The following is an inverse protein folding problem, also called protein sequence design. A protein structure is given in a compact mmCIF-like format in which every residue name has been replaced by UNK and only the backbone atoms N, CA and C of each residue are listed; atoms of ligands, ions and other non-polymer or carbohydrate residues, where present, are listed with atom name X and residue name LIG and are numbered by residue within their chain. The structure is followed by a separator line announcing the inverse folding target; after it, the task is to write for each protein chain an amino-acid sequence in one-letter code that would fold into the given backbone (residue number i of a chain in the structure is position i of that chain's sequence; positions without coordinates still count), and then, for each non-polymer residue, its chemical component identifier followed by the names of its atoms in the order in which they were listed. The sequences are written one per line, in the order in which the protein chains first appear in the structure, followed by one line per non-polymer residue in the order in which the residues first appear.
data_IF_433494853828
#
_entry.id   IF_433494853828
#
_cell.length_a   1.000
_cell.length_b   1.000
_cell.length_c   1.000
_cell.angle_alpha   90.00
_cell.angle_beta   90.00
_cell.angle_gamma   90.00
#
_symmetry.space_group_name_H-M   'P 1'
#
loop_
_entity.id
_entity.type
_entity.pdbx_description
1 polymer ?
#
# COMPACT_ATOMS: atom_id res chain seq x y z
N UNK A 1 -19.37 -15.31 -6.28
CA UNK A 1 -19.28 -14.17 -5.77
C UNK A 1 -19.34 -12.45 -6.42
N UNK A 2 -20.24 -11.49 -5.82
CA UNK A 2 -19.87 -10.51 -6.86
C UNK A 2 -19.06 -9.49 -6.88
N UNK A 3 -18.55 -8.88 -7.79
CA UNK A 3 -17.12 -8.01 -8.01
C UNK A 3 -17.34 -6.69 -6.84
N UNK A 4 -16.88 -6.97 -5.63
CA UNK A 4 -16.50 -6.03 -4.96
C UNK A 4 -15.73 -4.66 -5.74
N UNK A 5 -15.63 -3.35 -5.97
CA UNK A 5 -14.95 -2.53 -5.75
C UNK A 5 -14.40 -2.61 -7.03
N UNK A 6 -14.27 -2.38 -8.59
CA UNK A 6 -13.67 -3.06 -9.55
C UNK A 6 -14.36 -1.52 -10.25
N UNK A 7 -13.55 -0.94 -11.14
CA UNK A 7 -13.94 0.56 -12.11
C UNK A 7 -14.04 -0.69 -13.44
N UNK A 8 -15.19 0.16 -14.13
CA UNK A 8 -15.29 -0.01 -15.16
C UNK A 8 -14.23 -0.55 -16.17
N UNK A 9 -14.50 -1.07 -17.67
CA UNK A 9 -13.45 -1.90 -18.12
C UNK A 9 -12.83 -0.20 -19.05
N UNK A 10 -13.35 0.51 -19.25
CA UNK A 10 -13.41 1.61 -19.53
C UNK A 10 -12.03 3.19 -18.90
N UNK A 11 -11.99 2.64 -17.47
CA UNK A 11 -11.03 3.15 -16.53
C UNK A 11 -9.38 3.04 -16.64
N UNK A 12 -9.60 1.56 -17.43
CA UNK A 12 -8.16 1.35 -17.72
C UNK A 12 -7.39 2.25 -18.95
N UNK A 13 -8.15 2.53 -19.77
CA UNK A 13 -7.45 3.49 -20.68
C UNK A 13 -7.34 4.88 -20.18
N UNK A 14 -7.76 5.81 -19.62
CA UNK A 14 -8.09 6.32 -18.76
C UNK A 14 -6.80 6.48 -17.72
N UNK A 15 -7.25 5.45 -16.56
CA UNK A 15 -5.80 4.97 -16.17
C UNK A 15 -4.59 4.84 -16.80
N UNK A 16 -3.96 4.20 -17.78
CA UNK A 16 -3.02 4.47 -18.69
C UNK A 16 -2.71 6.20 -19.06
N UNK A 17 -3.58 6.92 -19.68
CA UNK A 17 -3.51 7.92 -19.63
C UNK A 17 -3.29 9.16 -18.88
N UNK A 18 -3.64 8.97 -17.87
CA UNK A 18 -2.81 9.47 -16.39
C UNK A 18 -1.58 8.96 -15.74
N UNK A 19 -1.51 7.83 -15.99
CA UNK A 19 0.00 7.22 -15.52
C UNK A 19 1.22 7.41 -15.75
N UNK A 20 1.17 7.55 -17.53
CA UNK A 20 2.42 7.91 -18.21
C UNK A 20 2.99 8.94 -18.26
N UNK A 21 1.80 10.39 -18.30
CA UNK A 21 2.21 11.47 -18.12
C UNK A 21 2.86 11.63 -16.48
N UNK A 22 1.95 11.27 -15.65
CA UNK A 22 2.18 11.68 -14.47
C UNK A 22 4.14 10.73 -14.09
N UNK A 23 4.32 9.55 -15.05
CA UNK A 23 5.28 9.17 -13.92
C UNK A 23 6.14 9.44 -14.81
N UNK A 24 5.94 9.88 -16.19
CA UNK A 24 7.45 11.05 -16.57
C UNK A 24 7.48 12.54 -16.09
N UNK A 25 6.40 13.20 -15.79
CA UNK A 25 6.43 14.31 -15.32
C UNK A 25 7.02 14.17 -13.72
N UNK A 26 6.76 12.56 -12.80
CA UNK A 26 7.67 12.38 -11.82
C UNK A 26 9.34 12.42 -11.83
N UNK A 27 9.69 11.79 -13.05
CA UNK A 27 10.66 11.15 -13.33
C UNK A 27 11.49 12.69 -13.27
N UNK A 28 10.32 13.65 -14.32
CA UNK A 28 11.22 14.90 -14.87
C UNK A 28 11.59 15.85 -13.35
N UNK A 29 10.90 16.08 -12.72
CA UNK A 29 10.87 16.64 -11.28
C UNK A 29 11.91 15.65 -10.08
N UNK A 30 12.59 14.54 -10.47
CA UNK A 30 13.26 14.12 -9.50
C UNK A 30 14.52 14.06 -10.11
N UNK A 31 14.76 13.94 -11.40
CA UNK A 31 16.29 14.52 -11.99
C UNK A 31 16.35 15.39 -12.56
N UNK A 32 15.55 16.44 -12.81
CA UNK A 32 16.04 17.40 -13.56
C UNK A 32 15.38 18.58 -12.47
N UNK A 33 14.39 18.41 -11.24
CA UNK A 33 14.23 19.46 -10.88
C UNK A 33 13.08 20.08 -11.67
N UNK A 34 12.33 19.60 -12.53
CA UNK A 34 11.52 20.21 -13.41
C UNK A 34 10.46 20.66 -12.41
N UNK A 35 10.19 22.26 -12.84
CA UNK A 35 8.91 22.63 -12.30
C UNK A 35 8.03 23.48 -13.20
N UNK A 36 6.33 22.88 -13.31
CA UNK A 36 5.75 23.64 -14.08
C UNK A 36 6.16 25.06 -14.28
N UNK A 37 6.00 26.04 -15.36
CA UNK A 37 6.21 27.20 -14.85
C UNK A 37 4.77 27.77 -14.88
N UNK A 38 4.68 29.01 -13.67
CA UNK A 38 3.29 29.55 -13.39
C UNK A 38 2.38 28.39 -12.62
N UNK A 39 2.65 27.17 -12.49
CA UNK A 39 2.01 26.25 -11.60
C UNK A 39 2.19 26.40 -10.00
N UNK A 40 2.06 27.85 -9.60
CA UNK A 40 2.22 27.99 -8.08
C UNK A 40 1.25 28.34 -7.30
N UNK A 41 1.12 28.56 -6.26
CA UNK A 41 -0.40 28.74 -5.04
C UNK A 41 0.87 29.41 -4.43
N UNK A 42 -0.27 30.68 -3.91
CA UNK A 42 0.24 31.94 -3.06
C UNK A 42 -0.13 30.67 -1.54
N UNK A 43 0.87 30.73 -0.84
CA UNK A 43 0.81 29.33 0.64
C UNK A 43 0.40 30.09 1.88
N UNK A 44 1.39 31.31 1.59
CA UNK A 44 1.98 32.59 2.48
C UNK A 44 1.70 33.77 2.54
N UNK A 45 1.34 34.84 3.41
CA UNK A 45 1.47 36.67 2.89
C UNK A 45 2.78 36.83 2.96
N UNK A 46 3.86 36.28 3.40
CA UNK A 46 5.08 36.65 3.10
C UNK A 46 5.87 35.75 2.79
N UNK A 47 7.17 36.04 2.02
CA UNK A 47 8.63 35.04 2.04
C UNK A 47 9.16 34.79 3.27
N UNK A 48 9.69 34.30 3.89
CA UNK A 48 10.61 34.39 4.73
C UNK A 48 12.25 33.47 4.15
N UNK A 49 13.24 33.75 5.30
CA UNK A 49 14.35 32.71 4.31
C UNK A 49 14.99 31.52 4.16
N UNK A 50 13.80 30.67 4.75
CA UNK A 50 13.60 29.68 4.66
C UNK A 50 12.19 29.17 4.14
N UNK A 51 11.30 30.00 3.29
CA UNK A 51 10.15 29.51 2.82
C UNK A 51 9.40 30.41 1.94
N UNK A 52 9.48 30.21 0.87
CA UNK A 52 8.59 31.39 -0.55
C UNK A 52 7.50 31.60 -0.04
N UNK A 53 6.87 32.31 -0.90
CA UNK A 53 5.60 33.03 -0.55
C UNK A 53 4.26 31.61 -1.56
N UNK A 54 5.43 31.18 -2.56
CA UNK A 54 4.66 30.77 -3.52
C UNK A 54 4.91 29.23 -3.93
N UNK A 55 4.72 28.27 -3.70
CA UNK A 55 5.04 27.14 -3.82
C UNK A 55 4.63 26.37 -5.28
N UNK A 56 4.94 25.44 -6.10
CA UNK A 56 4.90 24.73 -6.78
C UNK A 56 4.44 23.60 -6.86
N UNK A 57 3.15 23.10 -7.42
CA UNK A 57 2.28 21.87 -7.01
C UNK A 57 3.02 20.92 -8.04
N UNK A 58 3.85 20.97 -8.92
CA UNK A 58 4.34 20.11 -9.83
C UNK A 58 4.43 18.45 -9.08
N UNK A 59 4.78 18.32 -7.99
CA UNK A 59 4.98 16.89 -7.62
C UNK A 59 3.79 16.39 -6.94
N UNK A 60 3.19 17.06 -6.40
CA UNK A 60 1.70 16.46 -6.05
C UNK A 60 0.88 16.58 -7.21
N UNK A 61 0.99 16.97 -7.96
CA UNK A 61 -0.03 16.62 -9.50
C UNK A 61 0.96 15.72 -10.42
N UNK A 62 1.99 15.57 -9.96
CA UNK A 62 2.62 13.78 -10.66
C UNK A 62 2.25 12.63 -9.88
N UNK A 63 2.62 13.19 -8.57
CA UNK A 63 2.07 12.12 -7.76
C UNK A 63 0.21 11.51 -7.59
N UNK A 64 -0.33 12.85 -7.66
CA UNK A 64 -1.82 12.41 -7.78
C UNK A 64 -2.07 11.55 -8.99
N UNK A 65 -1.19 12.07 -10.53
CA UNK A 65 -1.45 11.13 -11.64
C UNK A 65 -1.12 10.11 -11.95
N UNK A 66 0.10 9.54 -11.00
CA UNK A 66 0.50 8.21 -10.31
C UNK A 66 -0.43 7.43 -10.02
N UNK A 67 -0.67 7.96 -8.94
CA UNK A 67 -1.85 7.11 -7.95
C UNK A 67 -2.76 6.57 -8.61
N UNK A 68 -3.60 7.75 -9.07
CA UNK A 68 -4.50 7.52 -9.84
C UNK A 68 -4.86 6.93 -10.77
N UNK A 69 -3.92 7.31 -11.66
CA UNK A 69 -3.66 6.33 -13.26
C UNK A 69 -3.11 5.15 -12.62
N UNK A 70 -2.24 4.88 -11.93
CA UNK A 70 -2.30 3.16 -11.11
C UNK A 70 -3.34 2.22 -10.50
N UNK A 71 -4.29 3.45 -9.61
CA UNK A 71 -5.25 3.00 -9.21
C UNK A 71 -6.36 1.93 -9.88
N UNK A 72 -6.99 3.07 -10.84
CA UNK A 72 -7.77 3.18 -11.82
C UNK A 72 -7.30 1.96 -12.54
N UNK A 73 -6.02 1.85 -13.46
CA UNK A 73 -5.31 0.71 -13.96
C UNK A 73 -5.33 -0.60 -13.66
N UNK A 74 -5.31 -0.85 -11.90
CA UNK A 74 -4.56 -1.59 -11.43
C UNK A 74 -6.52 -2.55 -11.36
N UNK A 75 -7.48 -1.72 -10.46
CA UNK A 75 -8.77 -1.92 -10.54
C UNK A 75 -10.19 -1.89 -11.78
N UNK A 76 -9.50 -2.32 -12.87
CA UNK A 76 -10.52 -2.19 -13.97
C UNK A 76 -10.77 -3.45 -13.93
N UNK A 77 -12.09 -3.96 -14.03
CA UNK A 77 -12.68 -4.90 -14.80
C UNK A 77 -11.94 -5.14 -16.00
N UNK A 78 -12.05 -6.90 -16.22
CA UNK A 78 -12.16 -7.25 -17.49
C UNK A 78 -12.62 -7.28 -18.37
N UNK A 79 -12.62 -7.33 -19.99
CA UNK A 79 -13.83 -7.61 -20.90
C UNK A 79 -15.02 -8.77 -19.99
N UNK A 80 -14.12 -9.88 -19.45
CA UNK A 80 -15.19 -11.05 -19.00
C UNK A 80 -14.92 -11.06 -18.01
N UNK A 81 -15.53 -11.15 -17.41
CA UNK A 81 -14.98 -11.64 -15.61
C UNK A 81 -15.35 -12.48 -14.82
N UNK A 82 -14.38 -13.63 -15.12
CA UNK A 82 -14.85 -14.82 -14.48
C UNK A 82 -14.03 -15.04 -13.23
N UNK A 83 -14.53 -16.31 -12.70
CA UNK A 83 -13.94 -16.89 -11.32
C UNK A 83 -12.15 -16.76 -10.96
N UNK A 84 -11.59 -17.50 -11.89
CA UNK A 84 -10.35 -17.37 -12.63
C UNK A 84 -9.91 -16.21 -12.73
N UNK A 85 -10.50 -15.04 -13.10
CA UNK A 85 -9.23 -13.83 -13.28
C UNK A 85 -9.58 -13.19 -12.15
N UNK A 86 -11.00 -13.55 -11.10
CA UNK A 86 -10.72 -13.28 -9.78
C UNK A 86 -10.24 -13.73 -8.84
N UNK A 87 -9.76 -14.76 -8.92
CA UNK A 87 -8.69 -15.71 -7.91
C UNK A 87 -7.32 -15.25 -8.63
N UNK A 88 -6.63 -15.19 -9.73
CA UNK A 88 -5.52 -13.92 -10.29
C UNK A 88 -5.21 -12.93 -9.65
N UNK A 89 -6.79 -12.21 -9.51
CA UNK A 89 -6.61 -10.97 -9.35
C UNK A 89 -5.97 -10.98 -7.62
N UNK A 90 -7.07 -11.64 -7.15
CA UNK A 90 -6.40 -11.84 -5.18
C UNK A 90 -4.62 -12.45 -5.46
N UNK A 91 -4.69 -13.80 -6.13
CA UNK A 91 -3.43 -14.23 -5.40
C UNK A 91 -2.65 -12.60 -6.35
N UNK A 92 -2.45 -12.26 -7.14
CA UNK A 92 -1.64 -11.33 -7.52
C UNK A 92 -1.82 -9.54 -6.43
N UNK A 93 -2.37 -9.51 -6.11
CA UNK A 93 -2.74 -8.70 -5.41
C UNK A 93 -1.77 -8.77 -3.88
N UNK A 94 -2.48 -9.92 -3.11
CA UNK A 94 -1.31 -10.47 -1.92
C UNK A 94 -0.02 -10.85 -2.28
N UNK A 95 0.52 -10.95 -3.28
CA UNK A 95 1.42 -11.07 -4.13
C UNK A 95 2.46 -9.95 -3.93
N UNK A 96 1.95 -8.80 -4.37
CA UNK A 96 2.74 -7.83 -4.50
C UNK A 96 2.56 -7.11 -3.20
N UNK A 97 1.78 -7.29 -2.22
CA UNK A 97 1.82 -6.61 -0.89
C UNK A 97 3.35 -7.26 -0.13
N UNK A 98 3.20 -8.49 -0.58
CA UNK A 98 4.35 -9.57 0.31
C UNK A 98 5.54 -9.11 -0.80
N UNK A 99 5.92 -9.12 -2.36
CA UNK A 99 6.84 -8.89 -2.65
C UNK A 99 7.55 -6.88 -2.04
N UNK A 100 6.39 -6.02 -2.46
CA UNK A 100 6.76 -4.95 -2.29
C UNK A 100 7.09 -4.59 -0.36
N UNK A 101 6.71 -5.76 0.47
CA UNK A 101 7.47 -5.31 1.54
C UNK A 101 8.82 -6.40 2.05
N UNK A 102 9.13 -7.20 0.85
CA UNK A 102 10.20 -7.77 0.87
C UNK A 102 11.42 -6.71 0.33
N UNK A 103 10.60 -5.91 -0.94
CA UNK A 103 11.92 -4.86 -1.57
C UNK A 103 11.89 -3.98 -0.29
N UNK A 104 10.80 -3.55 0.15
CA UNK A 104 10.81 -2.46 1.35
C UNK A 104 12.35 -3.18 2.56
N UNK A 105 12.19 -4.15 2.69
CA UNK A 105 13.46 -4.49 3.41
C UNK A 105 14.19 -4.47 3.06
N UNK A 106 14.50 -5.24 2.19
CA UNK A 106 15.92 -4.89 1.50
C UNK A 106 16.21 -3.36 1.38
N UNK A 107 15.71 -2.48 0.87
CA UNK A 107 15.77 -0.88 1.26
C UNK A 107 16.68 -0.79 2.34
N UNK A 108 15.34 -0.66 3.68
CA UNK A 108 16.05 -0.40 4.76
C UNK A 108 17.46 -1.18 5.37
N UNK A 109 17.57 -2.47 5.00
CA UNK A 109 18.80 -3.26 5.06
C UNK A 109 19.96 -2.26 4.51
N UNK A 110 19.92 -1.88 3.66
CA UNK A 110 21.19 -1.34 2.63
C UNK A 110 21.21 -0.39 3.15
N UNK A 111 20.22 0.89 3.38
CA UNK A 111 20.07 2.42 4.02
C UNK A 111 20.99 2.31 5.36
N UNK A 112 20.63 1.18 6.25
CA UNK A 112 21.33 0.96 7.64
C UNK A 112 22.66 0.77 7.31
N UNK A 113 23.45 0.23 6.50
CA UNK A 113 24.57 -0.18 6.14
C UNK A 113 25.28 0.72 5.73
N UNK A 114 24.43 1.70 4.99
CA UNK A 114 25.14 3.61 3.88
C UNK A 114 25.76 2.29 2.55
N UNK A 115 24.94 1.69 2.28
CA UNK A 115 25.05 0.65 1.23
C UNK A 115 24.25 1.57 -0.31
N UNK A 116 23.70 2.22 0.08
CA UNK A 116 22.48 3.03 -0.85
C UNK A 116 23.16 3.44 -1.81
N UNK A 117 22.80 2.99 -3.45
CA UNK A 117 23.17 2.94 -4.97
C UNK A 117 22.35 4.40 -4.91
N UNK A 118 21.37 4.50 -4.87
CA UNK A 118 20.04 5.33 -5.25
C UNK A 118 19.63 6.52 -4.44
N UNK A 119 19.29 7.75 -4.79
CA UNK A 119 18.81 8.78 -4.03
C UNK A 119 18.11 8.54 -3.57
N UNK A 120 17.47 9.14 -2.14
CA UNK A 120 16.39 9.16 -1.63
C UNK A 120 15.15 8.36 -2.29
N UNK A 121 15.39 7.08 -2.77
CA UNK A 121 14.03 6.65 -3.51
C UNK A 121 12.96 5.90 -2.36
N UNK A 122 12.80 6.09 -0.94
CA UNK A 122 12.55 5.62 0.48
C UNK A 122 10.93 6.13 -0.10
N UNK A 123 10.72 7.24 -0.65
CA UNK A 123 9.73 8.25 -0.59
C UNK A 123 8.37 7.83 -2.08
N UNK A 124 9.67 6.61 -3.29
CA UNK A 124 8.60 6.65 -4.00
C UNK A 124 7.84 5.31 -3.98
N UNK A 125 8.50 4.45 -2.83
CA UNK A 125 8.12 2.98 -2.57
C UNK A 125 6.21 3.00 -2.27
N UNK A 126 5.89 3.91 -2.40
CA UNK A 126 4.35 3.75 -1.97
C UNK A 126 3.36 3.46 -3.19
N UNK A 127 3.84 3.68 -4.65
CA UNK A 127 2.99 2.88 -5.36
C UNK A 127 3.12 1.48 -6.44
N UNK A 128 4.36 1.12 -5.33
CA UNK A 128 5.34 -0.31 -6.05
C UNK A 128 4.81 -1.02 -5.79
N UNK A 129 3.50 -1.19 -4.71
CA UNK A 129 2.51 -2.46 -4.51
C UNK A 129 1.64 -2.66 -5.65
N UNK A 130 0.97 -1.19 -6.19
CA UNK A 130 0.13 -1.52 -7.33
C UNK A 130 0.70 -1.71 -8.66
N UNK A 131 2.03 -1.23 -9.31
CA UNK A 131 3.11 -1.90 -10.09
C UNK A 131 3.22 -2.80 -10.20
N UNK A 132 3.46 -3.67 -9.05
CA UNK A 132 3.75 -5.26 -9.12
C UNK A 132 2.54 -5.94 -9.10
N UNK A 133 1.20 -5.37 -8.58
CA UNK A 133 0.35 -5.98 -8.74
C UNK A 133 -0.37 -6.36 -9.71
N UNK A 134 -0.49 -4.92 -10.63
CA UNK A 134 -0.78 -4.84 -12.39
C UNK A 134 0.22 -5.79 -13.23
N UNK A 135 1.57 -5.76 -12.73
CA UNK A 135 2.79 -6.11 -13.90
C UNK A 135 2.11 -7.75 -13.37
N UNK A 136 2.02 -8.34 -12.27
CA UNK A 136 1.91 -9.94 -12.29
C UNK A 136 0.62 -10.55 -12.22
N UNK A 137 -0.27 -9.41 -12.48
CA UNK A 137 -1.93 -9.95 -12.60
C UNK A 137 -2.19 -9.74 -14.53
N UNK A 138 -1.29 -9.23 -15.18
CA UNK A 138 -1.20 -9.21 -16.45
C UNK A 138 -0.26 -10.02 -17.18
N UNK A 139 0.83 -10.63 -16.36
CA UNK A 139 1.70 -11.85 -16.80
C UNK A 139 0.70 -13.21 -16.76
N UNK A 140 0.16 -13.51 -15.56
CA UNK A 140 -0.62 -14.16 -15.46
C UNK A 140 -1.79 -14.67 -15.97
N UNK A 141 -2.41 -13.82 -16.67
CA UNK A 141 -3.48 -13.67 -17.55
C UNK A 141 -3.11 -13.74 -18.56
N UNK A 142 -2.02 -13.40 -19.36
CA UNK A 142 -1.51 -13.98 -20.91
C UNK A 142 -1.11 -15.27 -20.56
N UNK A 143 -0.43 -15.95 -20.03
CA UNK A 143 -0.09 -17.55 -19.20
C UNK A 143 -1.31 -18.41 -20.07
N UNK A 144 -2.62 -17.90 -19.27
CA UNK A 144 -4.21 -18.87 -19.40
C UNK A 144 -3.29 -19.90 -18.67
N UNK A 145 -3.50 -19.99 -17.20
CA UNK A 145 -3.48 -20.88 -15.95
C UNK A 145 -4.78 -21.28 -15.71
N UNK A 146 -4.85 -22.73 -16.17
CA UNK A 146 -6.20 -22.85 -15.25
C UNK A 146 -6.29 -22.87 -13.81
N UNK A 147 -7.58 -22.83 -13.29
CA UNK A 147 -7.77 -22.26 -11.71
C UNK A 147 -6.90 -23.50 -11.06
N UNK A 148 -6.78 -24.75 -11.13
CA UNK A 148 -5.80 -25.43 -10.65
C UNK A 148 -4.28 -25.49 -10.71
N UNK A 149 -3.75 -24.68 -11.25
CA UNK A 149 -2.61 -24.20 -11.86
C UNK A 149 -1.55 -23.19 -11.24
N UNK A 150 -2.78 -21.91 -10.57
CA UNK A 150 -2.52 -21.04 -9.80
C UNK A 150 -1.91 -22.10 -8.42
N UNK A 151 -0.81 -21.63 -7.70
CA UNK A 151 -0.20 -21.69 -6.65
C UNK A 151 -1.45 -21.12 -5.63
N UNK A 152 -1.64 -21.36 -4.21
CA UNK A 152 -2.14 -21.49 -3.08
C UNK A 152 -1.34 -20.49 -2.75
N UNK A 153 -1.74 -19.33 -1.94
CA UNK A 153 -1.66 -18.50 -1.24
C UNK A 153 -0.80 -19.18 -0.32
N UNK A 154 0.64 -18.93 0.01
CA UNK A 154 1.46 -19.41 1.15
C UNK A 154 0.72 -18.59 2.38
N UNK A 155 0.82 -19.25 3.97
CA UNK A 155 0.37 -18.81 5.04
C UNK A 155 1.24 -19.09 5.98
N UNK A 156 1.71 -18.75 6.85
CA UNK A 156 2.06 -18.99 8.04
C UNK A 156 1.08 -19.70 8.99
N UNK A 157 1.24 -20.55 9.86
CA UNK A 157 1.23 -21.66 10.71
C UNK A 157 0.11 -20.63 11.68
N UNK A 158 -0.82 -21.08 12.51
CA UNK A 158 -1.95 -19.95 13.08
C UNK A 158 -1.10 -19.78 14.19
N UNK A 159 -0.70 -21.25 15.16
CA UNK A 159 0.66 -21.11 16.69
C UNK A 159 1.53 -21.47 16.00
N UNK A 160 3.07 -20.73 16.31
CA UNK A 160 3.18 -19.08 17.43
C UNK A 160 2.56 -18.05 16.38
N UNK A 161 2.84 -18.20 15.46
CA UNK A 161 2.68 -17.50 14.48
C UNK A 161 1.94 -15.49 14.75
N UNK A 162 0.76 -16.15 14.86
CA UNK A 162 -0.73 -15.20 15.27
C UNK A 162 -0.03 -14.08 16.27
N UNK A 163 0.04 -14.76 18.18
CA UNK A 163 0.21 -14.71 18.65
C UNK A 163 1.87 -13.07 18.57
N UNK A 164 2.52 -13.89 18.36
CA UNK A 164 3.72 -13.40 18.26
C UNK A 164 3.63 -12.17 17.32
N UNK A 165 3.50 -12.13 16.33
CA UNK A 165 2.95 -11.37 15.05
C UNK A 165 2.00 -10.00 15.63
N UNK A 166 1.36 -10.34 16.18
CA UNK A 166 0.43 -9.75 16.76
C UNK A 166 1.06 -9.18 18.32
N UNK A 167 1.52 -9.05 18.80
CA UNK A 167 2.38 -8.76 20.47
C UNK A 167 3.24 -7.64 19.71
N UNK A 168 4.08 -8.37 18.62
CA UNK A 168 5.26 -7.59 18.56
C UNK A 168 4.70 -6.40 17.56
N UNK A 169 3.45 -6.57 16.51
CA UNK A 169 3.06 -5.29 15.93
C UNK A 169 2.44 -4.35 16.78
N UNK A 170 2.13 -4.76 18.28
CA UNK A 170 1.25 -3.86 18.75
C UNK A 170 2.55 -3.09 19.71
N UNK A 171 3.51 -3.53 20.09
CA UNK A 171 4.98 -3.19 20.17
C UNK A 171 5.71 -2.10 19.71
N UNK A 172 5.89 -2.57 18.46
CA UNK A 172 6.28 -1.31 17.19
C UNK A 172 5.37 -0.57 16.78
N UNK A 173 4.18 -0.63 16.64
CA UNK A 173 3.22 0.51 16.58
C UNK A 173 3.54 1.19 17.60
N UNK A 174 3.45 0.90 18.83
CA UNK A 174 3.69 2.14 20.15
C UNK A 174 4.84 2.64 19.90
N UNK A 175 6.11 2.23 19.72
CA UNK A 175 7.60 2.84 19.31
C UNK A 175 7.49 3.87 18.00
N UNK A 176 6.75 3.29 17.66
CA UNK A 176 6.71 4.51 15.87
C UNK A 176 5.78 5.26 16.18
N UNK A 177 4.74 5.64 17.39
CA UNK A 177 4.07 6.64 17.89
C UNK A 177 5.13 7.33 18.25
N UNK A 178 5.78 6.39 19.31
CA UNK A 178 6.28 7.49 20.13
C UNK A 178 7.40 8.79 19.25
N UNK A 179 8.22 7.73 18.13
CA UNK A 179 9.30 8.18 17.31
C UNK A 179 8.63 9.19 17.05
N UNK A 180 7.45 9.38 15.96
CA UNK A 180 6.88 10.29 15.16
C UNK A 180 6.45 11.71 16.32
N UNK A 181 5.84 11.54 17.97
CA UNK A 181 5.72 12.31 18.32
C UNK A 181 7.23 12.96 19.30
N UNK A 182 7.79 12.33 19.06
CA UNK A 182 9.42 12.41 19.47
C UNK A 182 10.51 12.60 18.87
N UNK A 183 10.07 13.24 17.06
CA UNK A 183 10.79 13.28 15.99
C UNK A 183 12.57 13.98 15.99
N UNK A 184 12.67 14.67 16.99
CA UNK A 184 14.35 15.54 17.10
C UNK A 184 14.78 14.53 18.31
N UNK A 185 14.17 14.09 19.14
CA UNK A 185 14.75 13.35 20.62
C UNK A 185 14.40 11.93 20.44
N UNK A 186 13.51 11.25 19.93
CA UNK A 186 13.70 9.77 19.58
C UNK A 186 15.15 9.33 19.65
N UNK A 187 15.08 8.29 20.75
CA UNK A 187 16.32 7.45 20.58
C UNK A 187 16.65 7.11 19.21
N UNK A 188 18.02 7.07 18.63
CA UNK A 188 17.87 6.34 17.23
C UNK A 188 17.77 4.87 17.08
N UNK A 189 18.06 4.12 17.95
CA UNK A 189 17.62 2.79 18.22
C UNK A 189 16.33 2.19 17.91
N UNK A 190 15.31 3.18 18.71
CA UNK A 190 13.51 2.87 18.90
C UNK A 190 13.22 3.05 17.45
N UNK A 191 13.73 4.61 16.73
CA UNK A 191 13.95 4.74 15.37
C UNK A 191 14.20 3.77 14.49
N UNK A 192 15.27 3.51 14.43
CA UNK A 192 15.93 1.90 13.94
C UNK A 192 14.90 0.91 13.88
N UNK A 193 14.71 0.56 15.24
CA UNK A 193 13.57 -0.34 15.59
C UNK A 193 11.99 -0.46 15.05
N UNK A 194 11.21 1.17 14.68
CA UNK A 194 10.36 1.47 14.13
C UNK A 194 10.23 1.31 12.58
N UNK A 195 11.28 1.27 12.01
CA UNK A 195 11.39 1.49 10.46
C UNK A 195 10.93 -0.37 10.32
N UNK A 196 11.25 -1.23 11.06
CA UNK A 196 11.26 -2.47 11.02
C UNK A 196 9.23 -3.38 10.91
N UNK A 197 8.70 -2.19 11.72
CA UNK A 197 7.58 -2.26 11.98
C UNK A 197 6.07 -2.83 10.71
N UNK A 198 6.39 -2.78 10.12
CA UNK A 198 6.03 -3.53 8.87
C UNK A 198 5.95 -5.18 8.85
N UNK A 199 6.86 -5.57 9.14
CA UNK A 199 7.43 -7.22 9.59
C UNK A 199 6.60 -7.67 10.27
N UNK A 200 6.44 -7.36 11.48
CA UNK A 200 5.08 -8.32 12.28
C UNK A 200 3.82 -7.96 11.62
N UNK A 201 3.08 -6.56 11.18
CA UNK A 201 2.01 -6.72 10.83
C UNK A 201 1.57 -7.32 9.54
N UNK A 202 2.69 -7.78 8.58
CA UNK A 202 2.58 -8.43 7.58
C UNK A 202 2.65 -9.71 7.83
N UNK A 203 3.41 -10.23 8.63
CA UNK A 203 3.10 -12.19 9.36
C UNK A 203 1.73 -11.95 9.72
N UNK A 204 1.53 -11.02 10.51
CA UNK A 204 0.32 -11.52 11.22
C UNK A 204 -1.18 -11.23 9.96
N UNK A 205 -1.03 -10.22 8.43
CA UNK A 205 -2.03 -10.69 7.68
C UNK A 205 -1.82 -11.99 7.18
N UNK A 206 -0.18 -12.36 6.81
CA UNK A 206 -0.22 -13.80 6.56
C UNK A 206 -0.23 -14.75 7.19
N UNK A 207 -1.12 -14.75 7.96
CA UNK A 207 -0.99 -16.37 9.75
C UNK A 207 -2.66 -16.44 8.98
N UNK A 208 -2.13 -18.10 8.88
CA UNK A 208 -3.68 -18.43 8.25
C UNK A 208 -5.03 -18.94 10.23
N UNK A 209 -5.86 -18.91 9.54
CA UNK A 209 -6.74 -19.20 10.80
C UNK A 209 -6.73 -20.90 11.09
N UNK A 210 -7.44 -21.12 12.47
CA UNK A 210 -7.63 -22.70 12.30
C UNK A 210 -8.01 -23.62 11.33
N UNK A 211 -9.20 -23.01 11.20
CA UNK A 211 -10.00 -23.79 9.95
C UNK A 211 -10.04 -22.43 8.37
N UNK A 212 -9.38 -22.38 7.94
CA UNK A 212 -8.83 -21.84 6.17
C UNK A 212 -9.92 -22.78 5.21
N UNK A 213 -11.68 -21.96 4.99
CA UNK A 213 -12.52 -22.68 4.55
C UNK A 213 -12.50 -21.55 2.98
N UNK A 214 -13.05 -21.56 2.43
CA UNK A 214 -13.23 -20.91 0.86
C UNK A 214 -13.48 -19.40 1.53
N UNK A 215 -14.70 -19.59 2.09
CA UNK A 215 -15.15 -18.22 2.61
C UNK A 215 -14.10 -17.52 3.18
N UNK A 216 -13.41 -17.90 4.10
CA UNK A 216 -12.30 -16.80 5.02
C UNK A 216 -10.98 -16.27 3.52
N UNK A 217 -11.19 -17.27 3.23
CA UNK A 217 -10.28 -17.08 1.97
C UNK A 217 -10.80 -15.72 0.95
N UNK A 218 -12.06 -15.75 0.42
CA UNK A 218 -12.92 -14.57 -0.31
C UNK A 218 -12.98 -13.68 1.08
N UNK A 219 -13.11 -13.49 2.15
CA UNK A 219 -13.01 -12.74 3.31
C UNK A 219 -11.30 -12.15 3.55
N UNK A 220 -10.67 -12.82 3.19
CA UNK A 220 -9.07 -12.40 3.04
C UNK A 220 -9.26 -11.11 1.82
N UNK A 221 -9.41 -11.66 0.08
CA UNK A 221 -9.26 -11.44 -1.04
C UNK A 221 -10.10 -10.00 -0.71
N UNK A 222 -11.06 -10.02 -0.41
CA UNK A 222 -12.36 -8.63 -0.03
C UNK A 222 -11.56 -7.83 0.55
N UNK A 223 -11.18 -8.23 1.59
CA UNK A 223 -10.30 -6.96 3.23
C UNK A 223 -9.20 -6.11 2.17
N UNK A 224 -8.55 -7.06 1.43
CA UNK A 224 -7.06 -6.51 0.96
C UNK A 224 -7.50 -5.69 0.20
N UNK A 225 -8.28 -6.05 -0.83
CA UNK A 225 -8.67 -5.13 -2.01
C UNK A 225 -9.18 -3.77 -1.58
N UNK A 226 -9.87 -4.02 -0.41
CA UNK A 226 -10.22 -2.77 0.36
C UNK A 226 -9.55 -2.19 1.48
N UNK A 227 -8.41 -2.52 1.67
CA UNK A 227 -7.19 -1.72 2.52
C UNK A 227 -6.12 -0.76 1.59
N UNK A 228 -6.42 -1.84 0.32
CA UNK A 228 -5.67 -1.17 -0.72
C UNK A 228 -5.85 -0.01 -1.09
N UNK A 229 -7.36 -0.08 -1.31
CA UNK A 229 -7.80 1.07 -2.10
C UNK A 229 -8.47 2.00 -1.27
N UNK A 230 -8.51 2.22 0.08
CA UNK A 230 -8.59 2.59 1.20
C UNK A 230 -7.50 3.66 1.78
N UNK A 231 -6.25 2.66 1.21
CA UNK A 231 -4.99 3.43 1.77
C UNK A 231 -4.89 4.76 0.35
N UNK A 232 -5.37 4.16 -0.95
CA UNK A 232 -4.28 5.26 -2.06
C UNK A 232 -5.66 6.16 -2.26
N UNK A 233 -6.60 5.98 -2.04
CA UNK A 233 -7.93 7.15 -2.02
C UNK A 233 -7.25 8.01 -0.80
N UNK A 234 -6.90 7.72 0.38
CA UNK A 234 -6.20 8.41 1.50
C UNK A 234 -5.27 9.12 1.19
N UNK A 235 -4.30 8.80 0.48
CA UNK A 235 -3.07 9.35 0.21
C UNK A 235 -3.49 10.23 -1.08
N UNK A 236 -4.23 10.29 -1.85
CA UNK A 236 -4.81 11.23 -2.86
C UNK A 236 -5.52 12.42 -2.02
N UNK A 237 -6.27 12.38 -1.02
CA UNK A 237 -6.78 12.95 -0.11
C UNK A 237 -5.82 13.65 0.54
N UNK A 238 -5.13 13.30 1.50
CA UNK A 238 -3.36 13.78 2.09
C UNK A 238 -2.86 14.67 1.10
N UNK A 239 -2.57 14.31 0.07
CA UNK A 239 -2.17 15.16 -1.34
C UNK A 239 -2.38 16.43 -1.30
N UNK A 240 -3.65 16.84 -1.07
CA UNK A 240 -4.32 17.84 -1.51
C UNK A 240 -4.24 18.58 0.09
N UNK A 241 -4.34 18.25 1.11
CA UNK A 241 -4.76 18.53 2.49
C UNK A 241 -3.27 19.01 3.41
N UNK A 242 -2.68 17.49 3.01
CA UNK A 242 -0.79 17.81 3.90
C UNK A 242 -0.16 18.15 3.60
N UNK A 243 0.72 18.86 3.71
CA UNK A 243 1.80 19.36 3.17
C UNK A 243 3.41 19.23 4.24
N UNK A 244 4.32 18.95 3.80
CA UNK A 244 5.19 18.87 4.14
C UNK A 244 5.35 17.48 5.30
N UNK A 245 5.76 17.67 6.75
CA UNK A 245 6.24 16.89 7.38
C UNK A 245 4.84 15.82 7.55
N UNK A 246 3.46 16.39 7.54
CA UNK A 246 2.42 15.35 7.68
C UNK A 246 2.38 14.26 6.61
N UNK A 247 2.24 14.69 5.43
CA UNK A 247 2.37 14.25 4.07
C UNK A 247 3.34 13.48 4.14
N UNK A 248 4.83 13.42 4.46
CA UNK A 248 5.36 12.43 4.54
C UNK A 248 5.03 11.26 5.28
N UNK A 249 4.87 11.23 6.24
CA UNK A 249 4.11 10.11 6.94
C UNK A 249 3.29 9.26 6.27
N UNK A 250 2.24 9.75 5.77
CA UNK A 250 1.64 8.60 5.25
C UNK A 250 1.91 8.19 4.11
N UNK A 251 2.90 8.78 3.67
CA UNK A 251 4.03 7.87 2.56
C UNK A 251 4.70 6.76 2.70
N UNK A 252 5.49 6.98 3.96
CA UNK A 252 6.70 6.41 4.99
C UNK A 252 5.78 5.40 5.28
N UNK A 253 4.45 5.22 5.85
CA UNK A 253 3.67 4.41 6.89
C UNK A 253 2.93 3.34 5.52
N UNK A 254 2.80 3.57 4.46
CA UNK A 254 2.59 2.96 3.47
C UNK A 254 2.00 1.13 3.81
N UNK A 255 2.66 0.65 3.77
CA UNK A 255 2.52 -0.82 4.23
C UNK A 255 1.93 -0.85 5.49
N UNK A 256 2.08 -0.45 6.57
CA UNK A 256 1.39 -0.18 7.76
C UNK A 256 -0.38 -0.09 7.80
N UNK A 257 -0.48 1.09 7.14
CA UNK A 257 -1.68 1.46 6.97
C UNK A 257 -2.27 0.98 5.72
N UNK A 258 -1.79 0.19 5.27
CA UNK A 258 -2.67 -1.06 4.41
C UNK A 258 -3.29 -2.59 5.09
N UNK A 259 -1.61 -2.49 5.87
CA UNK A 259 -2.21 -4.10 6.69
C UNK A 259 -2.96 -3.87 7.85
N UNK A 260 -2.94 -2.77 8.96
CA UNK A 260 -3.31 -2.24 9.79
C UNK A 260 -5.06 -2.44 9.41
N UNK A 261 -5.80 -1.63 8.12
CA UNK A 261 -6.47 -1.38 7.65
C UNK A 261 -7.35 -2.48 6.99
N UNK A 262 -6.62 -3.85 6.19
CA UNK A 262 -6.71 -5.21 6.57
C UNK A 262 -7.12 -5.93 7.65
N UNK A 263 -6.09 -6.24 9.04
CA UNK A 263 -6.62 -6.24 9.53
C UNK A 263 -7.83 -6.31 10.64
N UNK A 264 -7.91 -4.94 10.38
CA UNK A 264 -9.27 -4.23 10.98
C UNK A 264 -10.71 -5.14 10.06
N UNK A 265 -10.57 -4.69 9.10
CA UNK A 265 -11.67 -5.08 8.19
C UNK A 265 -11.51 -6.33 8.23
N UNK A 266 -10.93 -7.25 8.32
CA UNK A 266 -10.66 -9.34 8.44
C UNK A 266 -11.66 -9.51 9.70
N UNK A 267 -11.02 -9.02 10.45
CA UNK A 267 -11.13 -9.24 11.89
C UNK A 267 -12.14 -8.77 12.41
N UNK A 268 -13.37 -8.05 11.75
CA UNK A 268 -14.75 -7.20 12.18
C UNK A 268 -15.46 -8.13 11.44
N UNK A 269 -15.45 -8.79 10.03
CA UNK A 269 -16.30 -9.62 9.44
C UNK A 269 -16.19 -11.01 9.50
N UNK A 270 -14.48 -11.38 10.25
CA UNK A 270 -14.61 -12.49 11.04
C UNK A 270 -15.26 -13.04 11.90
N UNK A 271 -15.15 -12.09 13.02
CA UNK A 271 -16.03 -12.21 14.28
C UNK A 271 -17.86 -12.20 13.93
N UNK A 272 -18.27 -11.16 12.79
CA UNK A 272 -19.47 -11.66 12.72
C UNK A 272 -19.54 -12.55 12.12
N UNK A 273 -18.97 -13.12 11.14
CA UNK A 273 -19.17 -14.84 10.53
C UNK A 273 -19.06 -15.48 11.35
N UNK A 274 -18.49 -15.53 12.38
CA UNK A 274 -18.18 -16.53 13.47
C UNK A 274 -19.97 -16.42 14.41
N UNK A 275 -20.05 -15.20 14.97
CA UNK A 275 -21.34 -14.91 15.72
C UNK A 275 -22.62 -15.80 14.86
N UNK A 276 -22.40 -15.29 13.24
CA UNK A 276 -23.76 -15.90 12.44
C UNK A 276 -23.57 -17.70 12.15
N UNK A 277 -22.78 -18.38 12.51
CA UNK A 277 -22.25 -19.79 12.53
C UNK A 277 -22.61 -20.52 14.05
N UNK A 278 -22.01 -19.37 15.10
CA UNK A 278 -22.04 -20.46 16.22
C UNK A 278 -23.29 -19.40 17.32
N UNK A 279 -24.24 -19.08 16.92
CA UNK A 279 -25.09 -18.06 17.81
C UNK A 279 -25.11 -17.93 19.52
N UNK A 280 -24.47 -17.39 19.65
CA UNK A 280 -23.76 -17.17 21.23
C UNK A 280 -22.45 -17.80 21.33
N UNK A 281 -21.26 -16.56 21.49
CA UNK A 281 -20.41 -16.94 22.75
C UNK A 281 -19.93 -14.83 23.02
N UNK A 282 -20.42 -14.40 23.64
CA UNK A 282 -20.26 -13.39 25.00
C UNK A 282 -18.47 -13.35 24.63
#
# INVERSE_FOLDING_TARGET
MKPYLLFPNKFRMIGWLLFIPGFILGVACQIWQYQIPGFTLKLRETSSLLKPEYENFTNELALALVVAGLLMTAFAKEKVEDELISKIRANSLYWAILVSSLVRLVYITLHSFNLDMFPDVGYTMFFIPLLIFKLRFRYLITRKKDIYALDNLYYLPNRPYRIVSAALSFFLIGSGIYCVYNFLTAPDFLNTLANFMFLPLIAWVYTKEEKEDEFIASLRVQSMQLAVIIYYLMLLIANIILYSVPFLYIISFSTEIIAIAFLIKFNWQLRKYKVMQGGLAL
#
